data_IF_064600206001
#
_entry.id   IF_064600206001
#
_cell.length_a   1.000
_cell.length_b   1.000
_cell.length_c   1.000
_cell.angle_alpha   90.00
_cell.angle_beta   90.00
_cell.angle_gamma   90.00
#
_symmetry.space_group_name_H-M   'P 1'
#
loop_
_entity.id
_entity.type
_entity.pdbx_description
1 polymer ?
#
# COMPACT_ATOMS: atom_id res chain seq x y z
N UNK A 1 -15.91 5.76 -12.70
CA UNK A 1 -16.40 5.22 -14.04
C UNK A 1 -15.52 3.79 -13.93
N UNK A 2 -14.04 4.21 -13.85
CA UNK A 2 -13.43 2.75 -14.47
C UNK A 2 -13.45 1.52 -13.26
N UNK A 3 -13.73 1.59 -12.27
CA UNK A 3 -14.18 0.38 -11.31
C UNK A 3 -15.71 -0.49 -11.81
N UNK A 4 -16.71 0.83 -12.31
CA UNK A 4 -17.69 0.01 -12.48
C UNK A 4 -17.89 -0.54 -13.99
N UNK A 5 -16.95 -0.77 -14.99
CA UNK A 5 -16.85 -1.14 -16.49
C UNK A 5 -16.00 -2.32 -16.02
N UNK A 6 -15.30 -2.60 -14.38
CA UNK A 6 -14.54 -3.77 -14.40
C UNK A 6 -15.43 -4.33 -13.42
N UNK A 7 -16.41 -4.20 -13.02
CA UNK A 7 -17.41 -4.80 -11.72
C UNK A 7 -17.44 -6.30 -11.67
N UNK A 8 -17.77 -6.84 -13.03
CA UNK A 8 -18.05 -8.38 -13.30
C UNK A 8 -16.94 -9.13 -12.67
N UNK A 9 -15.70 -8.53 -14.06
CA UNK A 9 -14.90 -9.44 -13.69
C UNK A 9 -14.06 -9.40 -12.19
N UNK A 10 -14.12 -8.14 -11.42
CA UNK A 10 -14.24 -7.84 -9.85
C UNK A 10 -14.57 -8.72 -9.07
N UNK A 11 -15.56 -9.14 -9.15
CA UNK A 11 -16.76 -10.05 -8.81
C UNK A 11 -16.23 -11.67 -8.34
N UNK A 12 -15.93 -11.85 -9.89
CA UNK A 12 -15.31 -13.15 -10.40
C UNK A 12 -14.08 -13.54 -9.77
N UNK A 13 -13.40 -12.90 -9.55
CA UNK A 13 -12.09 -12.51 -8.85
C UNK A 13 -11.84 -11.62 -7.61
N UNK A 14 -13.00 -11.41 -6.49
CA UNK A 14 -13.03 -11.55 -5.59
C UNK A 14 -11.95 -11.57 -4.31
N UNK A 15 -11.85 -12.87 -4.39
CA UNK A 15 -11.09 -13.97 -3.10
C UNK A 15 -9.93 -13.98 -3.20
N UNK A 16 -9.02 -13.86 -4.51
CA UNK A 16 -7.94 -14.25 -4.85
C UNK A 16 -7.51 -12.68 -4.98
N UNK A 17 -8.30 -11.15 -4.89
CA UNK A 17 -7.97 -9.78 -4.82
C UNK A 17 -7.72 -9.48 -3.13
N UNK A 18 -8.91 -10.03 -2.75
CA UNK A 18 -9.04 -10.00 -0.99
C UNK A 18 -7.70 -10.50 -0.71
N UNK A 19 -7.21 -11.60 -0.44
CA UNK A 19 -6.49 -12.02 -0.22
C UNK A 19 -4.73 -12.10 -0.50
N UNK A 20 -4.79 -11.75 -1.96
CA UNK A 20 -3.54 -11.15 -2.13
C UNK A 20 -2.98 -9.39 -1.68
N UNK A 21 -4.30 -8.54 -1.77
CA UNK A 21 -4.03 -7.55 -0.93
C UNK A 21 -4.18 -7.13 0.86
N UNK A 22 -4.63 -8.41 1.41
CA UNK A 22 -4.17 -8.71 2.97
C UNK A 22 -2.46 -9.51 3.44
N UNK A 23 -2.42 -9.92 2.19
CA UNK A 23 -0.70 -10.81 2.25
C UNK A 23 -0.17 -9.49 1.71
N UNK A 24 0.01 -8.47 1.04
CA UNK A 24 0.78 -7.40 0.71
C UNK A 24 0.45 -6.36 1.61
N UNK A 25 -0.44 -6.12 2.72
CA UNK A 25 -0.37 -5.02 3.10
C UNK A 25 0.29 -5.49 4.61
N UNK A 26 -0.20 -6.93 5.03
CA UNK A 26 0.51 -7.48 5.92
C UNK A 26 2.27 -7.69 5.84
N UNK A 27 3.05 -8.13 4.45
CA UNK A 27 4.21 -8.36 4.40
C UNK A 27 4.99 -7.12 3.87
N UNK A 28 3.98 -6.11 3.60
CA UNK A 28 4.46 -4.53 3.29
C UNK A 28 4.80 -4.11 5.13
N UNK A 29 3.80 -4.17 5.92
CA UNK A 29 3.83 -3.82 6.91
C UNK A 29 4.67 -4.21 8.12
N UNK A 30 4.80 -5.62 7.86
CA UNK A 30 5.94 -6.57 8.49
C UNK A 30 7.92 -5.92 7.91
N UNK A 31 7.54 -5.83 6.89
CA UNK A 31 9.15 -5.66 6.25
C UNK A 31 9.29 -4.51 6.62
N UNK A 32 8.44 -3.51 7.16
CA UNK A 32 9.17 -2.03 6.69
C UNK A 32 9.22 -1.98 8.79
N UNK A 33 8.88 -2.36 9.16
CA UNK A 33 8.95 -2.44 11.01
C UNK A 33 10.01 -2.97 11.01
N UNK A 34 10.21 -4.52 10.62
CA UNK A 34 12.10 -5.01 10.66
C UNK A 34 12.53 -4.19 10.52
N UNK A 35 13.01 -3.73 9.04
CA UNK A 35 14.01 -2.92 8.50
C UNK A 35 14.18 -1.49 9.11
N UNK A 36 13.80 -1.12 9.68
CA UNK A 36 13.63 0.12 10.49
C UNK A 36 14.19 -0.29 11.70
N UNK A 37 13.87 -1.44 12.57
CA UNK A 37 14.04 -1.54 14.04
C UNK A 37 15.75 -2.56 13.67
N UNK A 38 16.04 -2.68 12.83
CA UNK A 38 17.29 -3.26 12.26
C UNK A 38 18.33 -2.48 11.94
N UNK A 39 17.53 -1.76 11.61
CA UNK A 39 18.51 -0.12 11.10
C UNK A 39 18.32 0.69 12.55
N UNK A 40 18.24 0.65 13.16
CA UNK A 40 18.96 0.98 14.37
C UNK A 40 17.67 2.51 14.76
N UNK A 41 16.24 2.30 14.04
CA UNK A 41 15.23 3.34 14.29
C UNK A 41 14.52 3.42 15.36
N UNK A 42 14.44 4.57 15.87
CA UNK A 42 13.67 4.87 17.40
C UNK A 42 12.06 4.56 16.99
N UNK A 43 11.49 4.33 18.63
CA UNK A 43 10.17 3.50 18.11
C UNK A 43 9.08 4.77 17.36
N UNK A 44 9.77 6.02 17.62
CA UNK A 44 8.32 6.84 17.20
C UNK A 44 8.71 7.21 15.54
N UNK A 45 9.97 7.06 15.34
CA UNK A 45 10.25 6.67 14.27
C UNK A 45 9.73 5.52 12.94
N UNK A 46 9.98 4.22 13.87
CA UNK A 46 9.07 3.10 13.19
C UNK A 46 7.63 3.13 12.95
N UNK A 47 6.54 3.62 14.21
CA UNK A 47 5.42 4.03 14.11
C UNK A 47 4.75 4.74 13.21
N UNK A 48 5.80 6.09 12.71
CA UNK A 48 5.56 6.45 11.38
C UNK A 48 5.94 5.76 10.47
N UNK A 49 6.54 5.30 10.36
CA UNK A 49 6.44 4.27 8.81
C UNK A 49 6.14 3.16 8.67
N UNK A 50 5.13 2.75 9.62
CA UNK A 50 4.57 1.56 9.67
C UNK A 50 3.19 1.67 8.64
N UNK A 51 2.49 2.68 8.55
CA UNK A 51 1.13 2.90 7.30
C UNK A 51 1.83 3.33 6.30
N UNK A 52 3.28 3.70 5.90
CA UNK A 52 3.40 4.44 4.34
C UNK A 52 2.66 4.17 3.64
N UNK A 53 2.02 3.13 2.88
CA UNK A 53 1.19 2.33 1.84
C UNK A 53 0.40 2.91 1.86
N UNK A 54 -0.23 3.81 2.00
CA UNK A 54 -1.82 4.50 2.23
C UNK A 54 -1.26 5.96 1.96
N UNK A 55 -2.92 6.16 1.79
CA UNK A 55 -3.32 7.37 1.71
C UNK A 55 -2.52 8.49 2.49
N UNK A 56 -2.03 9.86 2.10
CA UNK A 56 -1.71 10.32 3.22
C UNK A 56 -2.63 10.79 4.21
N UNK A 57 -3.76 11.12 4.21
CA UNK A 57 -4.62 11.26 4.92
C UNK A 57 -5.14 10.53 6.16
N UNK A 58 -4.93 8.96 5.54
CA UNK A 58 -5.34 7.23 6.07
C UNK A 58 -4.52 7.31 6.93
N UNK A 59 -2.93 7.53 6.65
CA UNK A 59 -1.29 7.16 7.05
C UNK A 59 -1.21 8.15 8.15
N UNK A 60 -1.28 9.14 8.24
CA UNK A 60 -1.12 10.39 9.30
C UNK A 60 -2.18 9.96 10.17
N UNK A 61 -3.62 9.35 10.13
CA UNK A 61 -4.41 9.18 11.27
C UNK A 61 -3.86 8.20 11.71
N UNK A 62 -3.80 7.07 11.14
CA UNK A 62 -3.32 5.75 11.89
C UNK A 62 -1.71 6.10 12.77
N UNK A 63 -0.91 6.79 11.88
CA UNK A 63 0.18 7.38 12.66
C UNK A 63 0.32 8.04 14.13
N UNK A 64 -0.93 8.84 14.00
CA UNK A 64 -1.25 9.80 15.51
C UNK A 64 -2.15 8.53 16.15
N UNK A 65 -2.44 8.08 15.77
CA UNK A 65 -3.64 6.70 16.66
C UNK A 65 -2.57 5.79 17.80
N UNK A 66 -1.19 5.34 17.04
CA UNK A 66 -0.24 4.75 17.47
C UNK A 66 0.92 5.17 17.88
N UNK A 67 0.82 7.22 18.30
CA UNK A 67 1.86 7.46 18.86
C UNK A 67 2.81 7.72 18.23
N UNK A 68 2.94 7.29 16.61
CA UNK A 68 3.90 8.05 15.77
C UNK A 68 4.19 9.36 15.39
N UNK A 69 4.56 9.79 14.59
CA UNK A 69 4.76 11.35 14.37
C UNK A 69 4.44 11.75 12.65
N UNK A 70 2.86 12.11 12.70
CA UNK A 70 2.33 12.46 11.46
C UNK A 70 2.49 12.93 10.21
N UNK A 71 3.58 14.17 10.71
CA UNK A 71 4.33 14.88 9.40
C UNK A 71 5.43 14.38 8.93
N UNK A 72 6.37 13.21 9.60
CA UNK A 72 7.05 12.42 9.32
C UNK A 72 6.59 11.32 7.81
N UNK A 73 5.27 10.89 8.85
CA UNK A 73 4.33 10.28 7.82
C UNK A 73 3.87 10.15 6.45
N UNK A 74 3.70 12.03 6.79
CA UNK A 74 3.52 12.26 5.53
C UNK A 74 4.52 12.65 4.04
N UNK A 75 5.63 12.84 4.71
CA UNK A 75 6.94 13.29 3.79
C UNK A 75 7.24 11.50 3.30
N UNK A 76 7.08 10.32 4.37
CA UNK A 76 7.28 9.04 3.46
C UNK A 76 6.49 8.46 3.01
N UNK A 77 5.07 8.77 2.68
CA UNK A 77 3.96 8.51 2.39
C UNK A 77 4.47 9.03 0.54
N UNK A 78 4.36 10.45 0.90
CA UNK A 78 5.01 11.03 -0.39
C UNK A 78 5.97 10.78 -1.94
N UNK A 79 7.17 10.17 -0.59
CA UNK A 79 8.34 9.54 -1.18
C UNK A 79 8.18 7.95 -1.44
N UNK A 80 7.61 7.15 -1.09
CA UNK A 80 6.80 5.80 -1.50
C UNK A 80 6.29 6.24 -2.64
N UNK A 81 5.32 7.09 -2.35
CA UNK A 81 4.40 7.16 -4.03
C UNK A 81 5.40 7.61 -4.73
N UNK A 82 6.02 8.30 -5.17
CA UNK A 82 6.87 9.14 -5.88
C UNK A 82 7.95 7.42 -6.42
N UNK A 83 8.62 7.34 -5.47
CA UNK A 83 9.34 5.74 -6.02
C UNK A 83 8.58 4.67 -6.76
N UNK A 84 7.65 4.17 -6.53
CA UNK A 84 6.25 3.46 -6.90
C UNK A 84 5.81 3.92 -8.29
N UNK A 85 6.24 4.92 -8.25
CA UNK A 85 5.33 6.08 -9.43
C UNK A 85 6.82 5.80 -10.83
N UNK A 86 7.67 5.85 -10.17
CA UNK A 86 8.91 5.26 -11.12
C UNK A 86 9.28 4.25 -11.14
N UNK A 87 9.42 3.39 -10.39
CA UNK A 87 9.95 1.99 -10.45
C UNK A 87 9.19 0.91 -10.76
N UNK A 88 7.84 1.10 -10.16
CA UNK A 88 6.94 0.10 -10.07
C UNK A 88 7.04 -0.96 -11.30
N UNK A 89 6.04 -0.32 -12.62
CA UNK A 89 6.51 -0.97 -13.45
C UNK A 89 7.57 -1.62 -14.08
N UNK A 90 8.70 -0.75 -13.73
CA UNK A 90 10.23 -1.45 -14.24
C UNK A 90 10.10 -2.88 -13.55
N UNK A 91 10.27 -2.80 -11.94
CA UNK A 91 10.41 -3.93 -11.10
C UNK A 91 9.33 -4.94 -11.38
N UNK A 92 7.90 -4.51 -11.25
CA UNK A 92 7.14 -5.73 -12.23
C UNK A 92 7.67 -6.29 -13.39
N UNK A 93 8.10 -5.85 -14.40
CA UNK A 93 8.48 -6.48 -15.77
C UNK A 93 10.01 -7.30 -15.37
N UNK A 94 10.73 -6.85 -14.22
CA UNK A 94 11.94 -7.74 -13.86
C UNK A 94 11.33 -8.87 -13.69
N UNK A 95 10.48 -8.84 -12.81
CA UNK A 95 9.48 -10.13 -11.74
C UNK A 95 9.29 -11.08 -12.84
N UNK A 96 8.69 -10.31 -14.10
CA UNK A 96 8.15 -10.86 -14.64
C UNK A 96 6.36 -11.02 -14.75
N UNK A 97 5.94 -9.92 -14.09
CA UNK A 97 4.26 -9.86 -13.38
C UNK A 97 3.77 -9.12 -14.67
N UNK A 98 3.40 -9.96 -15.38
CA UNK A 98 2.21 -9.47 -17.32
C UNK A 98 1.05 -9.02 -16.88
N UNK A 99 0.49 -9.65 -15.52
CA UNK A 99 -0.97 -9.86 -15.68
C UNK A 99 -1.77 -8.15 -15.50
N UNK A 100 -2.35 -7.32 -16.20
CA UNK A 100 -2.77 -6.06 -15.91
C UNK A 100 -3.39 -5.94 -14.43
N UNK A 101 -4.25 -6.97 -13.91
CA UNK A 101 -4.57 -6.76 -12.92
C UNK A 101 -4.00 -7.25 -11.61
N UNK A 102 -2.80 -8.09 -11.64
CA UNK A 102 -1.92 -7.84 -10.28
C UNK A 102 -0.57 -6.55 -10.35
N UNK A 103 -0.66 -6.18 -11.87
CA UNK A 103 0.00 -5.29 -12.25
C UNK A 103 -0.48 -3.40 -11.43
N UNK A 104 -2.23 -3.67 -11.77
CA UNK A 104 -2.47 -2.72 -10.88
C UNK A 104 -2.95 -2.93 -9.79
N UNK A 105 -3.40 -3.83 -9.16
CA UNK A 105 -3.58 -4.13 -7.70
C UNK A 105 -2.16 -3.69 -6.92
N UNK A 106 -0.97 -4.11 -7.92
CA UNK A 106 0.31 -3.82 -6.70
C UNK A 106 0.66 -2.58 -6.97
N UNK A 107 0.73 -1.55 -7.68
CA UNK A 107 0.27 -0.02 -7.95
C UNK A 107 -0.11 0.81 -6.68
N UNK A 108 -1.61 0.04 -7.02
CA UNK A 108 -2.36 0.69 -6.01
C UNK A 108 -1.95 0.48 -4.47
N UNK A 109 -1.54 -1.03 -3.72
CA UNK A 109 -1.14 -0.90 -2.99
C UNK A 109 0.39 -0.90 -2.33
N UNK A 110 1.43 -0.50 -3.00
CA UNK A 110 2.31 -0.17 -2.95
C UNK A 110 2.79 1.21 -3.00
N UNK A 111 2.02 1.91 -4.22
CA UNK A 111 2.37 3.44 -3.95
C UNK A 111 0.82 4.13 -4.22
N UNK A 112 -0.30 3.80 -3.90
CA UNK A 112 -0.95 4.39 -3.29
C UNK A 112 -1.56 5.46 -4.43
N UNK A 113 -2.41 6.32 -3.65
CA UNK A 113 -2.70 7.34 -4.90
C UNK A 113 -1.53 8.06 -6.12
N UNK A 114 -0.37 7.92 -5.86
CA UNK A 114 0.67 8.43 -7.07
C UNK A 114 0.67 7.37 -8.21
N UNK A 115 0.66 5.91 -7.50
CA UNK A 115 0.78 4.55 -7.93
C UNK A 115 -0.65 4.61 -8.65
N UNK A 116 -1.47 4.78 -8.46
CA UNK A 116 -3.08 4.80 -8.78
C UNK A 116 -3.12 5.67 -10.00
N UNK A 117 -2.45 6.87 -10.16
CA UNK A 117 -2.73 7.72 -11.22
C UNK A 117 -1.73 7.23 -12.61
N UNK A 118 -0.72 7.30 -11.87
CA UNK A 118 0.52 6.26 -13.14
C UNK A 118 -0.47 4.84 -13.79
N UNK A 119 -0.94 4.08 -12.75
CA UNK A 119 -1.67 2.98 -13.91
C UNK A 119 -3.02 3.01 -14.31
N UNK A 120 -3.51 4.38 -14.18
CA UNK A 120 -4.63 5.10 -15.07
C UNK A 120 -3.89 5.19 -16.43
N UNK A 121 -2.63 5.92 -16.27
CA UNK A 121 -2.39 7.03 -17.62
C UNK A 121 -1.94 5.67 -18.81
N UNK A 122 -1.52 4.55 -17.81
CA UNK A 122 -1.74 2.88 -18.93
C UNK A 122 -3.25 2.79 -19.83
N UNK A 123 -3.79 2.66 -18.50
CA UNK A 123 -5.39 2.49 -18.92
C UNK A 123 -6.18 1.68 -18.41
N UNK A 124 -7.70 2.30 -18.71
CA UNK A 124 -8.95 2.56 -17.60
C UNK A 124 -8.60 1.00 -16.76
N UNK A 125 -8.61 -0.15 -17.27
CA UNK A 125 -8.47 -1.14 -16.56
C UNK A 125 -6.89 -1.41 -15.23
N UNK A 126 -5.83 -0.68 -15.59
CA UNK A 126 -4.90 -0.71 -14.44
C UNK A 126 -5.19 0.30 -13.43
N UNK A 127 -6.21 1.73 -13.82
CA UNK A 127 -6.38 2.38 -12.75
C UNK A 127 -7.82 1.79 -12.20
N UNK A 128 -8.62 0.88 -12.52
CA UNK A 128 -9.92 0.36 -12.12
C UNK A 128 -8.57 -0.53 -10.79
N UNK A 129 -8.00 -1.27 -11.02
CA UNK A 129 -7.47 -2.88 -10.05
C UNK A 129 -7.12 -1.96 -9.42
N UNK A 130 -5.83 -0.51 -9.77
CA UNK A 130 -5.14 0.43 -8.67
C UNK A 130 -5.84 0.82 -8.20
N UNK A 131 -7.27 1.07 -8.62
CA UNK A 131 -8.30 2.11 -7.40
C UNK A 131 -8.74 0.93 -5.60
N UNK A 132 -8.94 -0.11 -6.57
CA UNK A 132 -8.97 -0.99 -5.63
C UNK A 132 -8.57 -1.63 -4.77
N UNK A 133 -6.70 -1.67 -5.00
CA UNK A 133 -5.54 -2.05 -3.99
C UNK A 133 -5.63 -0.71 -3.60
N UNK A 134 -5.53 0.59 -3.79
CA UNK A 134 -5.69 1.34 -3.31
C UNK A 134 -6.74 1.65 -2.07
N UNK A 135 -8.07 1.32 -1.93
CA UNK A 135 -9.17 1.70 -1.20
C UNK A 135 -9.18 0.09 -0.16
N UNK A 136 -8.55 -1.31 -0.70
CA UNK A 136 -8.63 -2.49 0.01
C UNK A 136 -7.19 -2.38 1.05
N UNK A 137 -6.27 -1.03 0.47
CA UNK A 137 -5.06 -1.43 1.28
C UNK A 137 -4.90 -0.33 2.53
N UNK A 138 -5.71 0.65 2.57
CA UNK A 138 -6.37 1.59 3.15
C UNK A 138 -7.42 0.93 3.86
N UNK A 139 -8.36 0.06 3.87
CA UNK A 139 -8.87 -0.29 5.07
C UNK A 139 -8.01 -1.40 5.72
N UNK A 140 -7.30 -2.23 5.52
CA UNK A 140 -6.40 -3.51 5.83
C UNK A 140 -5.00 -2.39 6.62
N UNK A 141 -4.66 -1.27 6.64
CA UNK A 141 -3.52 -1.13 7.08
C UNK A 141 -4.64 0.09 8.06
N UNK A 142 -5.26 0.57 8.30
CA UNK A 142 -5.84 0.69 9.23
C UNK A 142 -6.80 0.13 10.35
N UNK A 143 -6.45 -1.09 10.16
CA UNK A 143 -7.35 -2.63 10.77
C UNK A 143 -6.08 -3.02 11.71
N UNK A 144 -5.04 -3.16 10.74
CA UNK A 144 -3.93 -4.08 11.18
C UNK A 144 -2.98 -3.70 11.43
N UNK A 145 -2.43 -2.44 11.12
CA UNK A 145 -1.17 -1.67 11.90
C UNK A 145 -0.98 -1.84 12.99
N UNK A 146 -2.24 -1.87 14.05
CA UNK A 146 -1.70 -1.90 15.53
C UNK A 146 -1.62 -2.92 16.08
N UNK A 147 -2.43 -3.90 15.41
CA UNK A 147 -2.13 -5.66 15.50
C UNK A 147 -0.50 -5.81 15.26
N UNK A 148 -0.33 -5.70 14.02
CA UNK A 148 0.72 -5.88 13.67
C UNK A 148 2.41 -5.38 14.69
N UNK A 149 1.94 -4.04 14.55
CA UNK A 149 3.08 -3.63 15.62
C UNK A 149 2.46 -4.44 16.95
N UNK A 150 1.66 -4.65 17.94
CA UNK A 150 1.75 -5.45 19.16
C UNK A 150 2.50 -6.97 19.15
N UNK A 151 2.06 -7.83 17.77
CA UNK A 151 2.93 -8.98 17.84
C UNK A 151 4.16 -9.07 17.68
N UNK A 152 4.27 -7.51 17.27
CA UNK A 152 6.14 -7.72 16.91
C UNK A 152 6.76 -6.84 18.21
N UNK A 153 6.27 -6.26 18.95
CA UNK A 153 7.00 -5.78 20.41
C UNK A 153 7.25 -4.41 20.15
N UNK A 154 6.49 -3.41 19.44
CA UNK A 154 6.60 -2.55 19.11
C UNK A 154 5.61 -1.31 19.61
N UNK A 155 4.68 -1.78 20.07
CA UNK A 155 3.25 -1.04 21.05
C UNK A 155 3.24 -2.28 21.79
#
# INVERSE_FOLDING_TARGET
>A
VPLYLQLEMIKKQLLPILLSQLAGCIVGGISVVLIAKFMGASQEVILSLAPKSVTTPIAMEVTKAIGGIPSLTAAVVVAVGLLGAICGFKTMKIMHVGSPIAQGLSMGTAAHAVGTSTAMDISSKYGAYASLGLTLNGIFTALLTPTILRLLGIL
#
